data_IF_898781202823
#
_entry.id   IF_898781202823
#
_cell.length_a   1.000
_cell.length_b   1.000
_cell.length_c   1.000
_cell.angle_alpha   90.00
_cell.angle_beta   90.00
_cell.angle_gamma   90.00
#
_symmetry.space_group_name_H-M   'P 1'
#
loop_
_entity.id
_entity.type
_entity.pdbx_description
1 polymer ?
#
# COMPACT_ATOMS: atom_id res chain seq x y z
N UNK A 1 -24.27 -12.39 4.81
CA UNK A 1 -23.59 -11.62 5.43
C UNK A 1 -23.01 -10.64 4.68
N UNK A 2 -23.16 -9.20 4.57
CA UNK A 2 -21.87 -8.78 4.18
C UNK A 2 -20.79 -8.37 4.57
N UNK A 3 -20.12 -8.93 3.71
CA UNK A 3 -18.81 -8.68 3.76
C UNK A 3 -18.15 -6.87 4.18
N UNK A 4 -17.65 -6.57 5.15
CA UNK A 4 -17.23 -4.87 5.10
C UNK A 4 -15.64 -4.88 4.19
N UNK A 5 -15.60 -4.90 2.99
CA UNK A 5 -14.65 -4.88 2.03
C UNK A 5 -14.53 -3.08 2.31
N UNK A 6 -13.38 -2.77 1.72
CA UNK A 6 -13.14 -1.65 1.38
C UNK A 6 -13.56 -0.93 0.26
N UNK A 7 -14.41 -1.79 -0.31
CA UNK A 7 -15.77 -1.16 -1.45
C UNK A 7 -16.71 -0.93 -1.12
N UNK A 8 -17.30 -1.54 -0.56
CA UNK A 8 -18.39 -1.35 0.41
C UNK A 8 -18.22 -0.10 1.44
N UNK A 9 -16.62 0.50 1.77
CA UNK A 9 -16.99 1.96 2.15
C UNK A 9 -16.72 2.64 1.68
N UNK A 10 -16.14 2.54 0.05
CA UNK A 10 -16.12 3.27 -0.49
C UNK A 10 -17.25 3.67 -1.06
N UNK A 11 -18.60 2.58 -1.12
CA UNK A 11 -19.72 3.04 -1.60
C UNK A 11 -19.85 2.26 -3.44
N UNK A 12 -18.71 1.55 -3.16
CA UNK A 12 -18.58 0.74 -4.76
C UNK A 12 -19.40 -0.63 -4.72
N UNK A 13 -19.33 -1.03 -5.94
CA UNK A 13 -19.70 -2.60 -6.07
C UNK A 13 -17.91 -3.24 -5.83
N UNK A 14 -18.08 -4.60 -5.07
CA UNK A 14 -16.97 -5.20 -4.97
C UNK A 14 -16.90 -6.47 -6.06
N UNK A 15 -15.76 -6.84 -6.69
CA UNK A 15 -15.58 -7.61 -7.65
C UNK A 15 -14.66 -8.95 -6.96
N UNK A 16 -14.61 -9.51 -8.25
CA UNK A 16 -13.53 -10.93 -7.91
C UNK A 16 -12.21 -10.36 -8.50
N UNK A 17 -11.43 -10.13 -7.50
CA UNK A 17 -9.99 -9.88 -7.56
C UNK A 17 -9.06 -10.96 -7.83
N UNK A 18 -8.71 -11.47 -9.20
CA UNK A 18 -8.07 -12.76 -9.20
C UNK A 18 -6.54 -12.43 -8.50
N UNK A 19 -6.06 -10.89 -8.19
CA UNK A 19 -4.76 -11.07 -6.95
C UNK A 19 -5.01 -11.39 -5.71
N UNK A 20 -6.39 -11.35 -5.31
CA UNK A 20 -6.55 -11.95 -4.08
C UNK A 20 -6.77 -13.71 -4.30
N UNK A 21 -7.61 -13.83 -4.98
CA UNK A 21 -7.41 -15.44 -5.29
C UNK A 21 -6.17 -16.05 -5.19
N UNK A 22 -5.17 -15.68 -6.19
CA UNK A 22 -3.86 -16.34 -6.36
C UNK A 22 -3.17 -16.04 -4.96
N UNK A 23 -3.21 -14.44 -4.13
CA UNK A 23 -2.67 -15.01 -2.37
C UNK A 23 -3.43 -16.28 -2.02
N UNK A 24 -4.73 -16.19 -1.93
CA UNK A 24 -5.17 -17.90 -1.13
C UNK A 24 -4.91 -18.70 -1.68
N UNK A 25 -4.52 -19.08 -3.32
CA UNK A 25 -3.80 -19.97 -3.50
C UNK A 25 -2.63 -20.66 -3.23
N UNK A 26 -2.16 -19.20 -3.07
CA UNK A 26 -0.94 -19.83 -2.25
C UNK A 26 -0.82 -20.24 -0.60
N UNK A 27 -1.84 -20.07 -0.39
CA UNK A 27 -1.83 -20.45 0.70
C UNK A 27 -2.44 -19.16 2.28
N UNK A 28 -2.33 -17.91 1.19
CA UNK A 28 -2.35 -16.47 2.71
C UNK A 28 -3.48 -16.64 2.43
N UNK A 29 -3.42 -16.08 4.11
CA UNK A 29 -4.52 -15.36 4.73
C UNK A 29 -4.85 -13.76 4.23
N UNK A 30 -5.85 -13.53 3.92
CA UNK A 30 -6.15 -12.06 3.78
C UNK A 30 -7.05 -11.71 4.87
N UNK A 31 -6.47 -10.06 4.70
CA UNK A 31 -5.42 -9.68 4.90
C UNK A 31 -4.07 -9.71 5.78
N UNK A 32 -4.46 -11.07 6.63
CA UNK A 32 -3.16 -10.66 7.89
C UNK A 32 -2.15 -11.16 7.37
N UNK A 33 -1.65 -12.33 6.56
CA UNK A 33 -0.68 -13.20 5.75
C UNK A 33 -0.03 -11.86 5.04
N UNK A 34 -0.65 -11.17 4.33
CA UNK A 34 -0.43 -9.78 2.91
C UNK A 34 0.66 -9.02 3.88
N UNK A 35 0.32 -8.68 5.10
CA UNK A 35 0.34 -7.63 5.80
C UNK A 35 2.17 -7.95 6.55
N UNK A 36 1.87 -9.35 7.01
CA UNK A 36 3.44 -10.13 7.62
C UNK A 36 4.37 -10.11 6.62
N UNK A 37 3.74 -10.40 5.27
CA UNK A 37 4.63 -10.52 3.82
C UNK A 37 4.97 -9.08 3.92
N UNK A 38 4.74 -7.98 3.75
CA UNK A 38 5.04 -6.66 3.19
C UNK A 38 6.08 -6.74 5.31
N UNK A 39 6.04 -6.72 6.07
CA UNK A 39 6.71 -6.57 6.88
C UNK A 39 7.70 -7.17 6.69
N UNK A 40 8.16 -8.57 6.09
CA UNK A 40 9.19 -9.36 5.63
C UNK A 40 9.82 -9.07 4.48
N UNK A 41 9.04 -8.37 3.61
CA UNK A 41 10.13 -7.32 2.47
C UNK A 41 10.50 -5.97 2.70
N UNK A 42 10.66 -5.79 4.25
CA UNK A 42 11.27 -4.50 5.09
C UNK A 42 10.11 -3.50 5.45
N UNK A 43 8.83 -3.74 5.71
CA UNK A 43 7.82 -2.76 6.05
C UNK A 43 8.60 -2.65 7.59
N UNK A 44 9.46 -2.25 8.38
CA UNK A 44 9.87 -2.51 9.31
C UNK A 44 8.96 -1.55 10.40
N UNK A 45 8.18 -0.56 9.61
CA UNK A 45 7.54 0.06 10.97
C UNK A 45 6.06 -0.08 10.77
N UNK A 46 5.91 -1.23 10.76
CA UNK A 46 4.65 -2.14 10.83
C UNK A 46 4.97 -3.41 11.58
N UNK A 47 6.04 -3.53 11.79
CA UNK A 47 6.34 -5.13 12.93
C UNK A 47 5.86 -4.66 13.93
N UNK A 48 5.22 -6.32 14.47
CA UNK A 48 4.45 -6.53 15.51
C UNK A 48 5.26 -7.04 16.75
N UNK A 49 6.06 -7.95 16.35
CA UNK A 49 7.04 -9.06 17.23
C UNK A 49 7.12 -10.54 17.10
N UNK A 50 6.12 -10.89 16.25
CA UNK A 50 5.61 -11.98 15.95
C UNK A 50 5.68 -12.68 14.70
N UNK A 51 5.81 -11.97 13.97
CA UNK A 51 6.10 -12.27 12.18
C UNK A 51 7.35 -13.86 12.43
N UNK A 52 6.94 -14.40 11.70
CA UNK A 52 8.11 -15.55 11.31
C UNK A 52 9.08 -15.28 10.40
N UNK A 53 10.48 -15.74 10.74
CA UNK A 53 11.87 -15.62 10.80
C UNK A 53 11.77 -15.75 8.60
N UNK A 54 11.28 -17.33 8.22
CA UNK A 54 11.29 -17.84 7.12
C UNK A 54 10.18 -16.89 6.59
N UNK A 55 9.82 -16.46 5.16
CA UNK A 55 9.34 -15.61 4.62
C UNK A 55 8.09 -16.70 4.03
N UNK A 56 7.27 -15.75 3.87
CA UNK A 56 5.75 -16.43 3.62
C UNK A 56 5.71 -17.24 2.02
N UNK A 57 6.62 -15.81 1.10
CA UNK A 57 6.41 -16.15 -0.32
C UNK A 57 7.85 -15.78 -0.47
N UNK A 58 8.34 -16.13 -2.03
CA UNK A 58 9.30 -15.36 -2.68
C UNK A 58 9.26 -13.96 -3.67
N UNK A 59 9.84 -13.68 -3.68
CA UNK A 59 9.56 -12.52 -5.06
C UNK A 59 8.90 -12.96 -6.12
N UNK A 60 9.07 -14.31 -7.03
CA UNK A 60 8.59 -14.74 -7.83
C UNK A 60 7.93 -15.72 -7.56
N UNK A 61 6.87 -15.90 -6.24
CA UNK A 61 5.83 -16.33 -6.67
C UNK A 61 4.49 -14.68 -6.22
N UNK A 62 5.17 -13.51 -5.66
CA UNK A 62 4.04 -12.82 -5.12
C UNK A 62 5.26 -11.36 -5.50
N UNK A 63 5.23 -10.59 -6.61
CA UNK A 63 6.18 -9.10 -6.51
C UNK A 63 5.57 -8.47 -5.49
N UNK A 64 6.48 -7.19 -5.13
CA UNK A 64 6.46 -5.91 -4.58
C UNK A 64 5.14 -5.29 -5.25
N UNK A 65 4.96 -5.25 -6.54
CA UNK A 65 4.11 -4.39 -7.10
C UNK A 65 2.69 -5.47 -6.70
N UNK A 66 2.41 -6.43 -6.96
CA UNK A 66 1.32 -7.04 -6.63
C UNK A 66 1.13 -7.65 -5.23
N UNK A 67 1.87 -7.20 -4.57
CA UNK A 67 1.60 -7.38 -2.59
C UNK A 67 0.80 -6.42 -2.35
N UNK A 68 1.62 -4.92 -3.04
CA UNK A 68 1.11 -3.35 -2.77
C UNK A 68 0.01 -3.71 -3.14
N UNK A 69 -0.50 -3.99 -4.09
CA UNK A 69 -2.07 -4.30 -4.90
C UNK A 69 -3.27 -4.76 -4.28
N UNK A 70 -2.50 -6.32 -3.86
CA UNK A 70 -3.25 -6.85 -2.99
C UNK A 70 -3.65 -6.41 -1.91
N UNK A 71 -3.20 -5.74 -1.10
CA UNK A 71 -2.92 -4.75 0.41
C UNK A 71 -4.15 -3.54 -0.48
N UNK A 72 -4.07 -2.88 -1.10
CA UNK A 72 -4.99 -1.90 -1.87
C UNK A 72 -6.22 -2.74 -2.50
N UNK A 73 -6.40 -3.13 -2.35
CA UNK A 73 -7.30 -4.05 -3.69
C UNK A 73 -8.66 -3.78 -2.99
N UNK A 74 -9.66 -3.12 -3.04
CA UNK A 74 -10.59 -2.91 -2.93
C UNK A 74 -12.06 -3.94 -3.09
N UNK A 75 -11.72 -4.98 -2.93
CA UNK A 75 -12.54 -6.49 -3.32
C UNK A 75 -11.42 -7.02 -1.42
N UNK A 76 -10.74 -6.58 -1.13
CA UNK A 76 -10.43 -6.95 0.05
C UNK A 76 -11.09 -6.63 1.91
N UNK A 77 -11.02 -7.05 2.56
CA UNK A 77 -11.62 -6.66 3.92
C UNK A 77 -11.48 -5.50 3.92
N UNK A 78 -11.97 -4.26 4.48
CA UNK A 78 -11.56 -2.94 5.25
C UNK A 78 -10.83 -3.28 6.13
N UNK A 79 -9.51 -2.89 6.10
CA UNK A 79 -8.83 -3.05 7.43
C UNK A 79 -7.48 -1.58 6.96
N UNK A 80 -7.47 -0.54 7.89
CA UNK A 80 -6.96 0.55 7.43
C UNK A 80 -5.14 0.38 8.43
N UNK A 81 -4.80 -0.94 8.70
CA UNK A 81 -3.46 -1.50 8.89
C UNK A 81 -2.90 -1.76 6.92
N UNK A 82 -4.09 -2.95 6.61
CA UNK A 82 -3.80 -3.22 5.21
C UNK A 82 -3.28 -1.93 4.14
N UNK A 83 -4.17 -1.06 4.24
CA UNK A 83 -3.77 0.02 3.52
C UNK A 83 -2.67 0.25 3.80
N UNK A 84 -2.09 0.96 4.79
CA UNK A 84 -1.07 1.47 5.54
C UNK A 84 0.56 0.91 5.09
N UNK A 85 0.36 -0.21 4.97
CA UNK A 85 1.15 -1.81 4.93
C UNK A 85 1.16 -1.84 3.06
N UNK A 86 0.26 -1.48 2.57
CA UNK A 86 0.16 -1.37 0.95
C UNK A 86 0.71 -0.10 -0.23
N UNK A 87 0.45 0.98 0.81
CA UNK A 87 0.68 2.20 0.98
C UNK A 87 2.43 2.44 0.71
N UNK A 88 2.93 1.88 1.73
CA UNK A 88 4.29 1.53 2.14
C UNK A 88 5.28 0.74 0.96
N UNK A 89 4.62 -0.19 0.52
CA UNK A 89 4.39 -0.98 -0.47
C UNK A 89 5.07 -1.06 -2.01
N UNK A 90 3.68 0.41 -1.80
CA UNK A 90 3.91 0.70 -3.41
C UNK A 90 4.30 1.45 -3.70
N UNK A 91 5.43 2.62 -2.49
CA UNK A 91 6.37 3.02 -2.21
C UNK A 91 8.01 2.47 -2.25
N UNK A 92 8.10 1.05 -2.63
CA UNK A 92 9.05 0.21 -2.62
C UNK A 92 10.03 0.54 -3.61
N UNK A 93 11.51 0.34 -3.36
CA UNK A 93 12.37 0.69 -4.74
C UNK A 93 12.04 0.12 -5.60
N UNK A 94 12.09 -0.05 -7.10
CA UNK A 94 12.06 -1.09 -7.85
C UNK A 94 10.60 -0.94 -8.71
N UNK A 95 9.62 -1.42 -7.80
CA UNK A 95 8.50 -0.47 -8.76
C UNK A 95 8.01 -0.07 -9.70
N UNK A 96 7.89 -0.55 -10.88
CA UNK A 96 7.00 -0.17 -12.07
C UNK A 96 5.73 0.51 -12.01
N UNK A 97 5.70 1.77 -12.25
CA UNK A 97 4.45 2.63 -11.95
C UNK A 97 3.54 2.53 -13.13
N UNK A 98 3.99 1.98 -14.57
CA UNK A 98 3.21 1.47 -15.57
C UNK A 98 2.65 -0.13 -15.25
N UNK A 99 3.05 -1.02 -14.63
CA UNK A 99 2.60 -2.37 -14.04
C UNK A 99 1.83 -1.75 -13.26
N UNK A 100 2.08 -1.20 -12.01
CA UNK A 100 1.26 -0.70 -10.57
C UNK A 100 -0.01 0.15 -11.78
N UNK A 101 -0.27 0.71 -12.37
CA UNK A 101 -1.37 1.31 -13.04
C UNK A 101 -2.12 0.52 -13.80
N UNK A 102 -1.53 -0.70 -14.48
CA UNK A 102 -2.31 -1.74 -15.01
C UNK A 102 -2.96 -2.68 -13.82
N UNK A 103 -2.19 -3.27 -13.31
CA UNK A 103 -2.80 -4.07 -11.63
C UNK A 103 -4.07 -3.37 -11.44
N UNK A 104 -4.22 -2.05 -11.12
CA UNK A 104 -5.42 -0.91 -10.50
C UNK A 104 -6.20 -0.90 -11.35
N UNK A 105 -6.33 -1.11 -12.50
CA UNK A 105 -6.71 -1.23 -13.86
C UNK A 105 -7.66 -2.63 -12.96
N UNK A 106 -6.93 -3.41 -13.44
CA UNK A 106 -7.57 -5.02 -13.47
C UNK A 106 -8.28 -5.71 -11.97
N UNK A 107 -7.70 -4.14 -10.96
CA UNK A 107 -8.23 -4.93 -9.49
C UNK A 107 -9.18 -3.49 -8.92
N UNK A 108 -9.30 -3.03 -10.17
CA UNK A 108 -10.46 -1.59 -9.79
C UNK A 108 -10.32 -0.65 -9.00
N UNK A 109 -9.06 -0.49 -8.68
CA UNK A 109 -8.42 -0.21 -7.48
C UNK A 109 -7.97 1.30 -7.42
N UNK A 110 -8.59 1.87 -8.67
CA UNK A 110 -7.77 3.12 -9.23
C UNK A 110 -7.87 4.40 -8.35
N UNK A 111 -8.85 4.62 -7.95
CA UNK A 111 -9.54 5.56 -6.63
C UNK A 111 -8.21 5.72 -5.49
N UNK A 112 -8.25 4.18 -5.30
CA UNK A 112 -6.91 3.96 -3.99
C UNK A 112 -5.74 4.25 -4.36
N UNK A 113 -5.43 3.82 -5.23
CA UNK A 113 -3.94 4.05 -5.83
C UNK A 113 -3.80 5.35 -6.04
N UNK A 114 -4.63 5.76 -6.97
CA UNK A 114 -4.57 7.66 -7.07
C UNK A 114 -4.62 8.51 -5.44
N UNK A 115 -5.28 8.14 -4.73
CA UNK A 115 -5.20 8.59 -3.68
C UNK A 115 -3.81 8.45 -2.69
N UNK A 116 -3.24 7.49 -2.78
CA UNK A 116 -2.01 6.91 -2.34
C UNK A 116 -1.04 8.10 -2.90
N UNK A 117 -0.76 7.48 -4.22
CA UNK A 117 0.07 8.31 -5.17
C UNK A 117 -0.33 9.79 -5.21
N UNK A 118 -1.25 10.58 -5.14
CA UNK A 118 -1.45 11.98 -4.39
C UNK A 118 -1.08 12.04 -3.48
N UNK A 119 -0.94 11.59 -2.37
CA UNK A 119 -0.13 11.62 -0.77
C UNK A 119 1.15 11.12 -0.92
N UNK A 120 1.70 10.14 -2.15
CA UNK A 120 2.97 10.21 -1.91
C UNK A 120 3.59 11.26 -2.74
N UNK A 121 3.02 12.29 -3.57
CA UNK A 121 3.47 13.27 -4.26
C UNK A 121 3.53 15.01 -3.60
N UNK A 122 2.64 14.13 -2.28
CA UNK A 122 2.73 15.90 -1.22
C UNK A 122 3.55 15.76 -0.80
N UNK A 123 4.24 14.31 -0.38
CA UNK A 123 5.37 14.54 0.78
C UNK A 123 6.58 14.24 -0.17
N UNK A 124 6.71 13.82 -1.19
CA UNK A 124 7.90 13.78 -1.75
C UNK A 124 7.71 13.82 -3.06
N UNK A 125 7.52 15.25 -3.43
CA UNK A 125 7.84 15.95 -4.60
C UNK A 125 8.82 15.69 -5.76
N UNK A 126 9.54 15.29 -5.07
CA UNK A 126 10.73 15.20 -5.94
C UNK A 126 11.17 13.85 -6.38
N UNK A 127 10.18 12.92 -5.78
CA UNK A 127 9.71 11.22 -6.12
C UNK A 127 9.78 10.85 -7.34
N UNK A 128 10.07 10.75 -8.53
CA UNK A 128 9.41 10.94 -10.21
C UNK A 128 8.58 9.35 -10.43
N UNK A 129 8.54 8.67 -9.27
CA UNK A 129 7.66 7.18 -9.39
C UNK A 129 6.28 7.81 -9.45
N UNK A 130 6.11 8.68 -8.54
CA UNK A 130 4.48 9.34 -8.12
C UNK A 130 4.00 10.30 -8.86
N UNK A 131 4.70 11.14 -9.34
CA UNK A 131 4.40 12.11 -10.55
C UNK A 131 4.35 11.52 -12.02
N UNK A 132 4.83 9.91 -12.21
CA UNK A 132 4.87 9.10 -13.50
C UNK A 132 3.78 8.10 -13.46
N UNK A 133 3.25 7.70 -12.11
CA UNK A 133 2.27 6.67 -11.70
C UNK A 133 0.67 7.96 -11.64
N UNK A 134 0.94 8.75 -10.87
CA UNK A 134 -0.12 9.80 -11.69
C UNK A 134 -0.75 10.00 -12.95
N UNK A 135 0.54 10.01 -13.71
CA UNK A 135 0.11 10.38 -15.32
C UNK A 135 -0.18 9.07 -15.85
N UNK A 136 -0.60 8.11 -15.55
CA UNK A 136 -0.76 6.67 -15.23
C UNK A 136 -2.48 6.49 -15.15
N UNK A 137 -2.93 7.08 -14.24
CA UNK A 137 -4.04 6.81 -13.45
C UNK A 137 -5.43 7.54 -13.77
N UNK A 138 -6.87 7.49 -13.85
CA UNK A 138 -7.79 8.43 -14.64
C UNK A 138 -8.04 9.16 -13.28
N UNK A 139 -8.50 10.35 -13.39
CA UNK A 139 -8.75 11.15 -12.10
C UNK A 139 -9.86 10.57 -11.76
N UNK A 140 -10.00 10.68 -10.47
CA UNK A 140 -10.91 9.76 -9.90
C UNK A 140 -11.44 11.21 -8.52
N UNK A 141 -12.66 11.00 -8.11
CA UNK A 141 -13.67 11.85 -7.33
C UNK A 141 -12.66 11.29 -5.87
N UNK A 142 -12.27 12.27 -4.85
CA UNK A 142 -11.35 12.02 -3.68
C UNK A 142 -12.55 10.89 -2.75
N UNK A 143 -11.42 10.22 -2.36
CA UNK A 143 -12.80 9.07 -1.44
C UNK A 143 -13.11 10.06 -0.01
N UNK A 144 -14.43 9.22 0.53
CA UNK A 144 -15.23 9.86 1.56
C UNK A 144 -13.88 9.99 2.87
N UNK A 145 -14.33 10.84 3.58
CA UNK A 145 -13.30 11.73 4.52
C UNK A 145 -13.62 10.43 5.53
N UNK A 146 -12.69 9.75 6.06
CA UNK A 146 -12.33 8.79 6.85
C UNK A 146 -12.41 7.64 7.12
N UNK A 147 -12.87 6.97 5.28
CA UNK A 147 -12.45 5.97 4.53
C UNK A 147 -11.31 5.34 4.52
N UNK A 148 -10.62 6.45 3.78
CA UNK A 148 -8.76 5.80 3.36
C UNK A 148 -8.28 6.60 4.78
N UNK A 149 -6.39 5.99 5.15
CA UNK A 149 -6.19 6.64 6.23
C UNK A 149 -6.02 7.67 5.85
N UNK A 150 -5.68 8.86 6.77
CA UNK A 150 -4.96 10.33 6.68
C UNK A 150 -3.74 10.31 6.00
N UNK A 151 -3.47 11.21 5.16
CA UNK A 151 -1.80 11.05 4.23
C UNK A 151 -0.80 10.95 5.72
N UNK A 152 -0.76 12.10 6.34
CA UNK A 152 -0.20 12.06 7.72
C UNK A 152 0.21 10.20 8.21
N UNK A 153 -0.51 9.24 8.16
CA UNK A 153 -0.79 7.95 8.40
C UNK A 153 0.81 6.62 7.37
N UNK A 154 0.94 7.57 6.51
CA UNK A 154 1.66 7.23 5.32
C UNK A 154 3.32 7.59 5.55
N UNK A 155 3.54 8.35 6.57
CA UNK A 155 4.74 9.59 6.40
C UNK A 155 5.37 8.64 8.48
N UNK A 156 6.57 8.60 8.27
CA UNK A 156 7.07 9.28 9.39
C UNK A 156 7.73 10.13 9.58
N UNK A 157 7.68 11.24 11.34
CA UNK A 157 7.47 12.38 11.14
C UNK A 157 8.82 12.21 12.24
N UNK A 158 10.32 12.57 12.01
CA UNK A 158 11.69 12.57 12.43
C UNK A 158 11.70 13.62 12.96
N UNK A 159 12.25 13.75 13.97
CA UNK A 159 12.14 15.88 14.79
C UNK A 159 13.23 15.61 15.24
N UNK A 160 15.03 15.37 14.76
CA UNK A 160 16.32 16.06 15.36
C UNK A 160 16.80 15.76 13.84
N UNK A 161 17.45 16.89 13.20
CA UNK A 161 18.82 16.51 12.84
C UNK A 161 19.94 17.39 13.36
N UNK A 162 20.81 17.07 13.05
CA UNK A 162 22.48 17.68 13.28
C UNK A 162 22.30 18.78 13.26
N UNK A 163 21.25 19.62 12.88
CA UNK A 163 21.13 20.93 12.59
C UNK A 163 19.98 21.62 13.31
N UNK A 164 19.39 21.38 13.61
CA UNK A 164 18.01 21.45 14.92
C UNK A 164 16.72 20.55 14.82
N UNK A 165 15.93 21.25 15.52
CA UNK A 165 14.45 20.71 15.65
C UNK A 165 13.55 21.03 14.37
N UNK A 166 14.00 20.16 13.57
CA UNK A 166 13.44 20.15 11.88
C UNK A 166 12.36 19.23 11.99
N UNK A 167 11.29 19.32 11.62
CA UNK A 167 10.70 17.90 11.32
C UNK A 167 10.42 17.39 10.19
N UNK A 168 10.99 16.55 9.61
CA UNK A 168 11.69 15.97 8.65
C UNK A 168 10.25 14.84 8.62
N UNK A 169 9.11 15.07 7.35
CA UNK A 169 7.97 13.63 6.73
C UNK A 169 8.94 13.20 5.56
N UNK A 170 8.58 11.72 6.48
CA UNK A 170 9.79 10.71 5.18
C UNK A 170 8.15 9.79 4.84
N UNK A 171 8.37 9.65 3.79
CA UNK A 171 7.56 8.38 2.99
C UNK A 171 7.78 6.80 3.69
N UNK A 172 6.90 5.82 4.40
CA UNK A 172 7.36 4.95 5.07
C UNK A 172 7.40 3.83 3.77
N UNK A 173 8.82 2.94 3.83
CA UNK A 173 8.74 2.20 2.59
C UNK A 173 9.21 1.15 2.54
N UNK A 174 9.53 0.19 2.27
CA UNK A 174 10.44 -1.13 2.98
C UNK A 174 11.53 -0.71 2.55
N UNK A 175 13.15 -1.11 3.72
CA UNK A 175 14.23 -1.18 3.55
C UNK A 175 14.40 0.14 4.43
N UNK A 176 13.95 0.82 4.04
CA UNK A 176 13.97 2.27 5.59
C UNK A 176 14.14 2.21 6.90
N UNK A 177 14.96 2.14 7.17
CA UNK A 177 15.45 1.56 9.01
C UNK A 177 14.03 3.05 9.94
N UNK A 178 13.77 2.05 10.64
CA UNK A 178 12.96 3.09 11.23
C UNK A 178 13.80 4.05 12.43
N UNK A 179 14.01 5.30 12.37
CA UNK A 179 15.08 5.87 13.09
C UNK A 179 14.64 5.82 14.35
#
# INVERSE_FOLDING_TARGET
>A
MTQNTLAHRLGTTTHVSPLLMKARRLGLRVPEDLCTLAVQRGCRHYWQGDEPATPLLTQEQMSDEELAMALLCIAGQYDPHAIRCGAAMLGAEGNDPVHIARLAVWERSEAVVRYVAECGAKFEPENAFWSKLLKLMPQTPAPKPGVLPHPTRFVAMTGITRRGRETVMQWVRPGQSAA
#
